data_IF_753592491480
#
_entry.id   IF_753592491480
#
_cell.length_a   1.000
_cell.length_b   1.000
_cell.length_c   1.000
_cell.angle_alpha   90.00
_cell.angle_beta   90.00
_cell.angle_gamma   90.00
#
_symmetry.space_group_name_H-M   'P 1'
#
loop_
_entity.id
_entity.type
_entity.pdbx_description
1 polymer ?
#
# COMPACT_ATOMS: atom_id res chain seq x y z
N UNK A 1 -6.78 -39.73 -15.97
CA UNK A 1 -6.14 -40.77 -15.06
C UNK A 1 -5.96 -39.75 -13.31
N UNK A 2 -6.14 -40.40 -12.17
CA UNK A 2 -6.49 -39.78 -11.04
C UNK A 2 -5.11 -38.36 -10.80
N UNK A 3 -3.76 -38.78 -11.79
CA UNK A 3 -2.61 -37.85 -11.87
C UNK A 3 -3.25 -36.71 -12.43
N UNK A 4 -4.14 -36.99 -14.09
CA UNK A 4 -4.37 -35.43 -14.72
C UNK A 4 -5.50 -34.66 -14.04
N UNK A 5 -6.19 -35.65 -13.15
CA UNK A 5 -7.31 -34.38 -12.08
C UNK A 5 -6.84 -34.11 -10.72
N UNK A 6 -6.15 -34.30 -10.69
CA UNK A 6 -5.35 -33.93 -9.36
C UNK A 6 -4.27 -32.90 -9.32
N UNK A 7 -3.46 -32.85 -11.14
CA UNK A 7 -3.10 -31.35 -11.78
C UNK A 7 -3.99 -30.08 -12.11
N UNK A 8 -5.36 -31.10 -12.50
CA UNK A 8 -5.94 -30.34 -12.99
C UNK A 8 -6.89 -29.51 -12.16
N UNK A 9 -6.97 -29.84 -10.73
CA UNK A 9 -7.38 -29.16 -9.91
C UNK A 9 -6.28 -28.56 -8.95
N UNK A 10 -5.26 -28.96 -8.92
CA UNK A 10 -4.22 -27.81 -8.31
C UNK A 10 -3.51 -26.60 -9.54
N UNK A 11 -3.67 -26.57 -10.89
CA UNK A 11 -3.79 -25.44 -11.73
C UNK A 11 -5.28 -24.78 -10.78
N UNK A 12 -5.97 -25.13 -10.92
CA UNK A 12 -7.46 -24.75 -10.30
C UNK A 12 -7.20 -24.02 -9.27
N UNK A 13 -6.82 -24.53 -8.52
CA UNK A 13 -6.28 -23.63 -7.24
C UNK A 13 -5.62 -22.27 -7.10
N UNK A 14 -4.58 -22.93 -8.04
CA UNK A 14 -3.42 -21.73 -8.02
C UNK A 14 -4.17 -20.36 -8.83
N UNK A 15 -5.25 -21.15 -10.11
CA UNK A 15 -5.60 -20.09 -10.86
C UNK A 15 -6.45 -19.21 -10.05
N UNK A 16 -7.52 -19.67 -9.55
CA UNK A 16 -8.57 -19.19 -8.59
C UNK A 16 -7.49 -18.29 -7.33
N UNK A 17 -6.99 -18.45 -6.59
CA UNK A 17 -5.86 -17.67 -5.69
C UNK A 17 -5.72 -16.62 -6.60
N UNK A 18 -4.52 -17.00 -7.47
CA UNK A 18 -3.94 -16.28 -8.54
C UNK A 18 -4.95 -14.72 -8.60
N UNK A 19 -6.53 -15.35 -9.32
CA UNK A 19 -7.52 -14.44 -9.53
C UNK A 19 -8.29 -13.75 -8.74
N UNK A 20 -8.10 -14.42 -7.38
CA UNK A 20 -8.80 -13.99 -6.28
C UNK A 20 -7.89 -12.45 -5.71
N UNK A 21 -6.49 -12.83 -5.84
CA UNK A 21 -5.68 -11.89 -5.32
C UNK A 21 -5.50 -10.94 -6.39
N UNK A 22 -5.57 -10.58 -7.47
CA UNK A 22 -5.63 -9.85 -8.79
C UNK A 22 -7.59 -8.85 -8.51
N UNK A 23 -8.19 -9.50 -8.23
CA UNK A 23 -9.06 -9.04 -8.16
C UNK A 23 -9.39 -8.04 -6.92
N UNK A 24 -8.63 -8.77 -5.49
CA UNK A 24 -8.67 -7.69 -4.84
C UNK A 24 -7.91 -6.68 -4.41
N UNK A 25 -6.71 -7.10 -5.51
CA UNK A 25 -5.95 -5.88 -5.38
C UNK A 25 -6.19 -4.63 -6.17
N UNK A 26 -6.76 -4.96 -7.42
CA UNK A 26 -7.83 -3.87 -8.51
C UNK A 26 -8.75 -3.37 -7.57
N UNK A 27 -9.85 -4.08 -6.86
CA UNK A 27 -10.54 -3.01 -6.15
C UNK A 27 -9.96 -2.26 -4.71
N UNK A 28 -8.94 -2.61 -3.95
CA UNK A 28 -8.80 -2.13 -3.34
C UNK A 28 -7.73 -0.61 -3.94
N UNK A 29 -7.30 -0.83 -4.94
CA UNK A 29 -7.05 0.35 -6.01
C UNK A 29 -7.90 1.01 -6.43
N UNK A 30 -8.90 0.45 -6.76
CA UNK A 30 -10.16 1.30 -7.23
C UNK A 30 -11.26 2.07 -6.19
N UNK A 31 -10.91 1.37 -4.87
CA UNK A 31 -11.47 1.97 -3.34
C UNK A 31 -10.56 2.97 -2.63
N UNK A 32 -9.30 3.29 -2.75
CA UNK A 32 -8.09 3.39 -1.98
C UNK A 32 -8.71 4.62 -1.41
N UNK A 33 -8.85 5.95 -2.61
CA UNK A 33 -9.50 7.01 -2.09
C UNK A 33 -10.74 7.17 -1.34
N UNK A 34 -11.64 6.17 -1.48
CA UNK A 34 -12.60 5.82 -1.14
C UNK A 34 -13.08 5.83 0.47
N UNK A 35 -11.85 4.92 0.81
CA UNK A 35 -11.30 4.55 2.01
C UNK A 35 -11.35 5.58 2.88
N UNK A 36 -10.33 6.18 2.26
CA UNK A 36 -9.31 7.44 2.99
C UNK A 36 -11.10 8.52 2.73
N UNK A 37 -11.91 8.52 1.92
CA UNK A 37 -13.30 9.52 2.31
C UNK A 37 -14.11 8.79 3.33
N UNK A 38 -13.86 7.85 3.56
CA UNK A 38 -14.97 6.73 4.77
C UNK A 38 -14.22 7.12 5.96
N UNK A 39 -13.23 6.92 6.07
CA UNK A 39 -12.41 7.19 7.17
C UNK A 39 -12.73 8.59 7.56
N UNK A 40 -12.03 9.35 6.90
CA UNK A 40 -12.59 10.77 7.11
C UNK A 40 -13.44 11.68 7.67
N UNK A 41 -14.67 10.42 7.00
CA UNK A 41 -16.13 11.12 7.10
C UNK A 41 -16.21 11.01 8.87
N UNK A 42 -16.06 9.26 8.88
CA UNK A 42 -16.08 8.69 10.38
C UNK A 42 -15.58 8.92 11.88
N UNK A 43 -14.29 9.85 11.31
CA UNK A 43 -13.42 9.92 12.59
C UNK A 43 -13.20 11.16 12.22
N UNK A 44 -12.97 12.12 11.19
CA UNK A 44 -12.39 13.65 11.00
C UNK A 44 -13.42 14.20 10.45
N UNK A 45 -14.30 14.28 10.19
CA UNK A 45 -15.75 14.96 9.40
C UNK A 45 -15.61 16.38 9.23
N UNK A 46 -14.79 17.26 9.67
CA UNK A 46 -14.58 18.46 9.41
C UNK A 46 -13.05 19.28 8.31
N UNK A 47 -12.13 18.09 8.66
CA UNK A 47 -11.57 17.69 7.72
C UNK A 47 -11.76 17.01 6.43
N UNK A 48 -12.79 16.04 6.26
CA UNK A 48 -13.28 15.48 5.21
C UNK A 48 -14.16 16.64 4.38
N UNK A 49 -14.74 17.77 5.01
CA UNK A 49 -15.58 18.67 4.30
C UNK A 49 -14.40 20.14 3.78
N UNK A 50 -12.96 19.42 3.96
CA UNK A 50 -11.85 20.44 3.30
C UNK A 50 -11.43 19.60 1.76
N UNK A 51 -11.30 18.50 2.41
CA UNK A 51 -11.00 17.36 1.28
C UNK A 51 -11.52 17.98 0.07
N UNK A 52 -9.93 18.23 -1.10
CA UNK A 52 -9.91 17.90 -2.19
C UNK A 52 -10.39 17.09 -3.05
N UNK A 53 -11.44 16.87 -4.22
CA UNK A 53 -11.98 16.08 -5.05
C UNK A 53 -10.15 15.40 -5.52
N UNK A 54 -10.24 14.66 -5.89
CA UNK A 54 -8.99 13.99 -7.08
C UNK A 54 -9.92 13.73 -8.33
N UNK A 55 -9.34 14.13 -9.05
CA UNK A 55 -9.91 13.63 -10.54
C UNK A 55 -9.52 12.17 -10.80
N UNK A 56 -10.05 11.67 -11.47
CA UNK A 56 -9.68 9.95 -12.25
C UNK A 56 -8.41 10.08 -12.93
N UNK A 57 -8.01 11.54 -13.73
CA UNK A 57 -7.02 11.45 -14.64
C UNK A 57 -5.59 11.91 -13.85
N UNK A 58 -5.93 12.25 -12.52
CA UNK A 58 -4.86 12.60 -11.36
C UNK A 58 -4.26 11.22 -10.94
N UNK A 59 -5.07 10.82 -10.73
CA UNK A 59 -5.02 9.31 -9.67
C UNK A 59 -4.85 8.60 -10.91
N UNK A 60 -5.01 8.39 -11.73
CA UNK A 60 -4.24 7.63 -13.20
C UNK A 60 -2.53 8.49 -13.58
N UNK A 61 -2.44 9.31 -13.05
CA UNK A 61 -0.56 9.80 -13.34
C UNK A 61 -0.26 9.30 -11.98
N UNK A 62 -0.61 9.32 -11.11
CA UNK A 62 -0.25 8.57 -9.86
C UNK A 62 0.19 7.28 -9.78
N UNK A 63 -0.85 6.47 -10.26
CA UNK A 63 -0.75 5.47 -10.29
C UNK A 63 0.37 4.88 -11.26
N UNK A 64 0.57 5.34 -12.16
CA UNK A 64 1.38 5.16 -13.43
C UNK A 64 3.16 5.25 -12.72
N UNK A 65 2.94 6.79 -11.97
CA UNK A 65 4.21 6.70 -11.56
C UNK A 65 4.77 6.01 -9.99
N UNK A 66 3.90 5.53 -9.31
CA UNK A 66 3.64 4.72 -8.66
C UNK A 66 4.23 3.60 -9.38
N UNK A 67 3.86 2.67 -10.32
CA UNK A 67 4.22 1.52 -11.40
C UNK A 67 5.99 1.77 -11.61
N UNK A 68 5.92 2.96 -12.07
CA UNK A 68 7.35 3.44 -12.84
C UNK A 68 8.11 3.32 -11.57
N UNK A 69 8.11 3.81 -10.28
CA UNK A 69 8.74 3.69 -9.17
C UNK A 69 9.18 2.29 -8.44
N UNK A 70 7.81 1.98 -8.34
CA UNK A 70 8.19 0.07 -8.06
C UNK A 70 9.07 -0.95 -8.86
N UNK A 71 8.66 -0.29 -10.31
CA UNK A 71 9.48 -1.21 -11.51
C UNK A 71 10.98 -1.12 -11.07
N UNK A 72 11.50 0.44 -11.12
CA UNK A 72 12.87 0.82 -10.92
C UNK A 72 13.63 0.95 -9.78
N UNK A 73 12.81 0.94 -8.68
CA UNK A 73 13.52 0.60 -7.37
C UNK A 73 13.86 -1.32 -7.84
N UNK A 74 13.18 -2.30 -7.73
CA UNK A 74 13.00 -3.38 -7.95
C UNK A 74 14.12 -4.13 -9.04
N UNK A 75 14.45 -3.19 -10.01
CA UNK A 75 14.74 -3.06 -11.09
C UNK A 75 16.76 -3.18 -10.29
N UNK A 76 16.87 -1.71 -9.96
CA UNK A 76 18.21 -1.83 -9.53
C UNK A 76 18.70 -2.70 -7.73
N UNK A 77 17.25 -3.06 -6.94
CA UNK A 77 17.58 -4.23 -6.15
C UNK A 77 17.72 -5.48 -6.66
N UNK A 78 17.80 -5.64 -8.03
CA UNK A 78 17.75 -7.29 -8.59
C UNK A 78 18.98 -7.92 -8.54
N UNK A 79 20.42 -7.38 -8.70
CA UNK A 79 21.70 -7.45 -8.18
C UNK A 79 22.08 -8.23 -6.89
N UNK A 80 21.56 -6.83 -5.98
CA UNK A 80 21.63 -7.12 -4.32
C UNK A 80 20.76 -8.47 -4.12
N UNK A 81 19.30 -8.81 -4.57
CA UNK A 81 18.50 -9.64 -4.37
C UNK A 81 19.20 -11.61 -4.90
N UNK A 82 19.82 -11.24 -5.93
CA UNK A 82 20.73 -12.25 -6.40
C UNK A 82 21.88 -12.79 -5.28
N UNK A 83 22.94 -11.68 -5.03
CA UNK A 83 23.87 -12.09 -4.26
C UNK A 83 23.17 -12.39 -2.60
N UNK A 84 22.11 -11.82 -2.17
CA UNK A 84 21.62 -11.92 -0.55
C UNK A 84 20.80 -13.36 -0.80
N UNK A 85 20.68 -13.56 -1.77
CA UNK A 85 20.14 -15.13 -1.69
C UNK A 85 21.37 -16.05 -1.41
N UNK A 86 22.35 -15.93 -1.17
CA UNK A 86 23.23 -17.13 -0.60
C UNK A 86 22.76 -16.78 0.57
N UNK A 87 22.15 -15.97 1.54
CA UNK A 87 22.09 -15.72 2.92
C UNK A 87 20.88 -16.66 3.38
N UNK A 88 20.08 -16.56 2.61
CA UNK A 88 18.83 -17.25 2.63
C UNK A 88 17.67 -16.36 3.15
N UNK A 89 17.98 -15.12 3.88
CA UNK A 89 16.94 -14.09 4.61
C UNK A 89 17.44 -12.92 4.17
N UNK A 90 18.51 -12.64 3.16
CA UNK A 90 18.75 -11.21 3.09
C UNK A 90 18.21 -10.68 1.85
N UNK A 91 17.67 -11.42 1.24
CA UNK A 91 17.04 -11.50 -0.11
C UNK A 91 15.77 -11.12 0.42
N UNK A 92 14.89 -12.11 1.26
CA UNK A 92 13.63 -11.81 1.78
C UNK A 92 13.42 -10.55 2.23
N UNK A 93 14.30 -10.15 3.36
CA UNK A 93 14.55 -8.86 4.18
C UNK A 93 14.70 -7.72 3.51
N UNK A 94 15.77 -7.41 2.46
CA UNK A 94 15.91 -6.44 1.36
C UNK A 94 14.68 -6.08 0.33
N UNK A 95 13.72 -7.26 0.20
CA UNK A 95 12.81 -7.20 -0.45
C UNK A 95 11.64 -6.57 0.58
N UNK A 96 11.17 -6.92 1.94
CA UNK A 96 10.90 -6.01 2.78
C UNK A 96 11.13 -5.06 2.31
N UNK A 97 12.01 -4.36 3.05
CA UNK A 97 12.43 -2.70 3.15
C UNK A 97 12.29 -2.13 2.14
N UNK A 98 12.41 -2.37 0.60
CA UNK A 98 12.66 -1.59 -0.77
C UNK A 98 10.44 -1.77 -0.82
N UNK A 99 10.30 -2.35 -0.52
CA UNK A 99 8.41 -2.60 -0.25
C UNK A 99 7.59 -1.83 0.90
N UNK A 100 8.69 -1.62 1.82
CA UNK A 100 8.05 -0.82 2.79
C UNK A 100 8.50 0.99 2.76
N UNK A 101 9.55 1.13 1.98
CA UNK A 101 10.21 2.54 1.33
C UNK A 101 9.13 2.56 0.57
N UNK A 102 8.80 2.00 -0.54
CA UNK A 102 7.78 2.36 -2.28
C UNK A 102 6.09 2.61 -1.40
N UNK A 103 5.85 1.27 -0.21
CA UNK A 103 4.56 1.68 0.06
C UNK A 103 3.90 2.58 1.13
N UNK A 104 5.05 3.06 2.18
CA UNK A 104 5.06 4.39 2.74
C UNK A 104 4.88 5.30 2.15
N UNK A 105 5.64 5.71 0.87
CA UNK A 105 5.51 6.92 -0.43
C UNK A 105 4.00 6.91 -0.77
N UNK A 106 3.67 5.72 -1.38
CA UNK A 106 2.48 5.22 -1.74
C UNK A 106 0.92 6.43 -1.34
N UNK A 107 1.17 5.25 -0.17
CA UNK A 107 0.22 5.91 1.12
C UNK A 107 0.08 7.32 1.13
N UNK A 108 1.26 8.23 1.79
CA UNK A 108 1.43 9.43 1.86
C UNK A 108 1.29 10.14 0.94
N UNK A 109 1.14 9.79 -0.08
CA UNK A 109 1.12 10.45 -1.51
C UNK A 109 -1.02 10.55 -1.76
N UNK A 110 -1.27 9.88 -1.55
CA UNK A 110 -2.55 9.52 -1.32
C UNK A 110 -3.43 10.26 -0.14
N UNK A 111 -2.79 10.40 0.77
CA UNK A 111 -3.79 11.03 1.88
C UNK A 111 -3.23 12.94 1.64
N UNK A 112 -1.80 13.23 1.63
CA UNK A 112 -1.21 14.58 1.06
C UNK A 112 -1.95 15.02 -0.31
N UNK A 113 -2.31 14.30 -1.07
CA UNK A 113 -2.81 15.13 -2.56
C UNK A 113 -3.85 15.27 -2.23
N UNK A 114 -5.14 15.11 -1.10
CA UNK A 114 -6.39 15.40 -0.70
C UNK A 114 -6.24 16.70 -0.23
N UNK A 115 -5.00 17.16 1.21
CA UNK A 115 -5.14 17.58 1.61
C UNK A 115 -3.88 19.37 1.84
N UNK A 116 -3.62 19.66 0.41
CA UNK A 116 -2.36 20.25 0.04
C UNK A 116 -2.34 21.63 0.94
N UNK A 117 -2.81 21.72 1.50
CA UNK A 117 -2.76 22.88 3.17
C UNK A 117 -2.54 22.11 3.86
N UNK A 118 -1.94 20.68 4.51
CA UNK A 118 -1.70 20.21 5.49
C UNK A 118 -0.14 20.08 5.06
N UNK A 119 0.93 19.88 6.71
CA UNK A 119 1.87 19.49 6.22
C UNK A 119 2.22 18.48 5.55
N UNK A 120 3.47 17.97 4.76
CA UNK A 120 3.56 16.70 4.22
C UNK A 120 4.19 15.57 5.39
N UNK A 121 3.95 14.65 5.14
CA UNK A 121 4.86 12.95 5.87
C UNK A 121 6.09 13.63 5.97
N UNK A 122 7.35 13.29 7.35
CA UNK A 122 7.98 13.30 7.20
C UNK A 122 9.13 12.18 6.50
N UNK A 123 10.28 12.20 6.06
CA UNK A 123 10.95 10.63 6.15
C UNK A 123 10.33 9.59 7.07
N UNK A 124 10.35 9.88 8.36
CA UNK A 124 10.75 8.74 9.55
C UNK A 124 9.42 8.58 9.38
N UNK A 125 8.21 9.34 9.51
CA UNK A 125 7.18 8.82 9.09
C UNK A 125 6.61 8.05 8.26
N UNK A 126 7.23 7.90 6.71
CA UNK A 126 6.61 6.98 5.25
C UNK A 126 6.96 6.31 5.81
N UNK A 127 8.52 6.06 6.19
CA UNK A 127 8.77 4.94 6.54
C UNK A 127 8.53 3.91 7.74
N UNK A 128 7.66 4.23 8.28
CA UNK A 128 7.17 3.80 9.72
C UNK A 128 5.92 3.23 9.27
N UNK A 129 5.09 4.42 7.87
CA UNK A 129 3.83 3.98 7.86
C UNK A 129 4.01 2.73 6.78
N UNK A 130 4.71 2.83 5.95
CA UNK A 130 5.17 1.81 4.90
C UNK A 130 6.28 0.22 5.74
N UNK A 131 6.72 0.49 6.38
CA UNK A 131 7.28 -0.94 7.21
C UNK A 131 6.08 -1.49 8.26
N UNK A 132 5.43 -0.84 8.62
CA UNK A 132 3.87 -1.37 9.00
C UNK A 132 3.10 -1.93 8.10
N UNK A 133 2.68 -1.25 7.06
CA UNK A 133 2.05 -1.63 6.32
C UNK A 133 2.72 -2.92 5.65
N UNK A 134 4.13 -2.81 5.27
CA UNK A 134 4.36 -3.90 4.30
C UNK A 134 4.34 -5.14 5.10
N UNK A 135 4.66 -5.30 6.54
CA UNK A 135 4.31 -6.27 8.07
C UNK A 135 3.12 -6.49 7.64
N UNK A 136 2.00 -5.96 7.53
CA UNK A 136 0.89 -6.34 7.61
C UNK A 136 0.28 -7.51 6.30
N UNK A 137 1.18 -7.03 5.17
CA UNK A 137 1.34 -8.11 3.88
C UNK A 137 2.30 -9.74 4.53
N UNK A 138 2.64 -9.65 5.34
CA UNK A 138 3.48 -10.87 5.39
C UNK A 138 2.44 -11.82 5.73
N UNK A 139 1.49 -12.34 7.11
CA UNK A 139 0.38 -13.32 7.15
C UNK A 139 -0.23 -13.59 5.93
N UNK A 140 -0.93 -14.55 5.74
CA UNK A 140 -1.83 -14.76 4.58
C UNK A 140 -2.81 -14.34 4.86
N UNK A 141 -3.49 -14.29 5.93
CA UNK A 141 -5.26 -14.09 6.64
C UNK A 141 -5.23 -12.04 6.81
N UNK A 142 -3.84 -11.43 6.93
CA UNK A 142 -3.92 -10.62 7.50
C UNK A 142 -3.58 -9.83 6.58
N UNK A 143 -3.11 -10.06 5.08
CA UNK A 143 -2.68 -9.82 3.43
C UNK A 143 -4.08 -8.75 3.29
N UNK A 144 -5.03 -9.77 3.11
CA UNK A 144 -6.62 -9.62 3.17
C UNK A 144 -7.08 -8.21 3.09
N UNK A 145 -6.60 -8.17 4.42
CA UNK A 145 -7.44 -6.68 5.20
C UNK A 145 -6.03 -5.71 5.05
N UNK A 146 -5.00 -5.60 4.47
CA UNK A 146 -3.92 -4.93 4.55
C UNK A 146 -3.89 -3.78 3.66
N UNK A 147 -4.73 -3.71 3.01
CA UNK A 147 -4.51 -2.66 1.99
C UNK A 147 -5.62 -1.74 2.90
N UNK A 148 -6.67 -2.43 2.85
CA UNK A 148 -7.77 -1.17 3.59
C UNK A 148 -6.89 -0.62 5.40
N UNK A 149 -6.28 -1.59 5.71
CA UNK A 149 -5.70 -1.45 7.27
C UNK A 149 -4.35 -0.12 6.83
N UNK A 150 -3.61 -0.75 5.92
CA UNK A 150 -2.70 0.46 5.38
C UNK A 150 -3.36 1.71 4.70
N UNK A 151 -4.17 2.04 4.37
CA UNK A 151 -5.15 3.27 3.69
C UNK A 151 -5.31 3.98 4.85
N UNK A 152 -6.29 3.26 6.07
CA UNK A 152 -6.86 4.10 7.11
C UNK A 152 -5.42 4.32 8.28
N UNK A 153 -4.95 3.58 8.36
CA UNK A 153 -3.53 4.09 9.01
C UNK A 153 -3.03 5.33 8.35
N UNK A 154 -2.72 5.45 7.27
CA UNK A 154 -2.71 6.63 6.80
C UNK A 154 -3.03 7.73 7.12
N UNK A 155 -4.69 7.87 6.90
CA UNK A 155 -5.24 8.53 7.20
C UNK A 155 -5.17 9.17 8.87
N UNK A 156 -5.38 8.25 9.91
CA UNK A 156 -5.14 8.06 11.22
C UNK A 156 -3.73 8.90 11.53
N UNK A 157 -2.75 8.43 10.46
CA UNK A 157 -1.57 9.14 11.38
C UNK A 157 -1.54 10.23 10.52
N UNK A 158 -1.93 10.50 9.92
CA UNK A 158 -1.76 12.10 8.96
C UNK A 158 -2.31 13.37 10.05
N UNK A 159 -3.78 12.68 10.25
CA UNK A 159 -4.70 13.54 11.01
C UNK A 159 -4.58 13.41 12.19
N UNK A 160 -4.26 12.68 12.59
CA UNK A 160 -3.65 12.63 14.58
C UNK A 160 -2.99 12.59 15.08
N UNK A 161 -1.76 13.36 14.42
CA UNK A 161 -0.59 14.42 14.66
C UNK A 161 -1.07 15.68 15.43
N UNK A 162 -2.39 16.03 14.64
CA UNK A 162 -2.76 17.67 14.40
C UNK A 162 -4.12 17.44 15.81
N UNK A 163 -4.48 16.63 16.16
CA UNK A 163 -5.32 16.71 17.56
C UNK A 163 -4.35 16.57 19.00
N UNK A 164 -2.75 16.90 18.91
CA UNK A 164 -1.80 17.35 19.85
C UNK A 164 -1.34 18.40 19.98
N UNK A 165 -2.03 19.28 18.40
CA UNK A 165 -1.38 20.63 18.51
C UNK A 165 -2.83 21.41 18.82
N UNK A 166 -3.02 21.99 19.96
CA UNK A 166 -4.16 22.70 20.06
C UNK A 166 -3.62 24.19 20.11
N UNK A 167 -4.56 24.70 19.40
CA UNK A 167 -3.99 26.42 18.64
C UNK A 167 -2.48 26.39 18.75
N UNK A 168 -1.85 26.94 17.65
CA UNK A 168 -0.91 28.14 17.01
C UNK A 168 -1.56 28.86 16.10
#
# INVERSE_FOLDING_TARGET
>A
GLAGAALAGFIALLCGWLLFRAVAIAMVGLYADRIVATVEQASYAPRHARARVVPVTEGARVAVRSLLRALGWNLAALPLYVLLLVTGVGAPLLFLLVNAYLLGRDLAELVEGRHPDLPAFTPSERWRLGLVSALLFLPPVVNLFAPVWSVAMAAHMFHGRRMIEPYG
#
